data_IF_043104643462
#
_entry.id   IF_043104643462
#
_cell.length_a   1.000
_cell.length_b   1.000
_cell.length_c   1.000
_cell.angle_alpha   90.00
_cell.angle_beta   90.00
_cell.angle_gamma   90.00
#
_symmetry.space_group_name_H-M   'P 1'
#
loop_
_entity.id
_entity.type
_entity.pdbx_description
1 polymer ?
#
# COMPACT_ATOMS: atom_id res chain seq x y z
N UNK A 1 17.28 64.67 -55.33
CA UNK A 1 18.03 62.96 -55.67
C UNK A 1 17.44 62.58 -54.81
N UNK A 2 16.81 61.65 -54.23
CA UNK A 2 16.12 60.49 -53.04
C UNK A 2 17.61 59.46 -53.86
N UNK A 3 17.98 59.24 -52.19
CA UNK A 3 18.98 57.95 -52.13
C UNK A 3 17.97 56.95 -51.94
N UNK A 4 18.22 55.98 -52.97
CA UNK A 4 17.79 55.03 -52.42
C UNK A 4 18.40 54.16 -51.33
N UNK A 5 17.72 53.84 -50.04
CA UNK A 5 18.49 53.32 -48.74
C UNK A 5 18.26 51.82 -49.89
N UNK A 6 19.82 51.25 -49.63
CA UNK A 6 20.31 50.08 -50.02
C UNK A 6 19.68 49.09 -48.82
N UNK A 7 18.88 48.36 -48.36
CA UNK A 7 18.05 47.45 -47.58
C UNK A 7 19.79 46.74 -47.54
N UNK A 8 20.44 46.27 -46.59
CA UNK A 8 21.64 44.88 -46.71
C UNK A 8 21.32 44.13 -46.19
N UNK A 9 21.69 43.26 -47.46
CA UNK A 9 21.64 41.40 -47.38
C UNK A 9 21.44 40.39 -45.79
N UNK A 10 22.36 42.04 -44.97
CA UNK A 10 22.05 41.17 -43.63
C UNK A 10 20.51 41.37 -42.88
N UNK A 11 20.37 42.85 -43.21
CA UNK A 11 18.85 42.98 -42.89
C UNK A 11 17.78 42.04 -43.41
N UNK A 12 17.54 41.73 -44.64
CA UNK A 12 16.11 40.50 -45.26
C UNK A 12 16.66 39.45 -44.81
N UNK A 13 18.04 38.74 -44.42
CA UNK A 13 18.15 37.38 -44.20
C UNK A 13 17.66 37.16 -42.51
N UNK A 14 18.11 39.13 -41.81
CA UNK A 14 17.49 38.71 -39.98
C UNK A 14 16.22 38.90 -40.09
N UNK A 15 15.41 39.80 -41.32
CA UNK A 15 13.91 39.29 -41.28
C UNK A 15 13.32 38.53 -41.79
N UNK A 16 13.76 37.47 -42.61
CA UNK A 16 13.42 36.51 -42.71
C UNK A 16 13.43 34.93 -41.40
N UNK A 17 14.70 35.54 -40.80
CA UNK A 17 15.05 34.54 -39.73
C UNK A 17 14.39 35.04 -38.42
N UNK A 18 14.09 35.93 -38.54
CA UNK A 18 13.29 36.38 -37.23
C UNK A 18 11.07 36.32 -37.44
N UNK A 19 10.95 36.22 -38.90
CA UNK A 19 9.41 35.32 -39.08
C UNK A 19 9.97 33.74 -38.59
N UNK A 20 10.28 33.22 -39.07
CA UNK A 20 10.91 31.73 -38.39
C UNK A 20 10.89 31.74 -36.86
N UNK A 21 11.64 32.20 -36.48
CA UNK A 21 11.88 32.02 -34.76
C UNK A 21 10.32 32.51 -34.36
N UNK A 22 9.68 33.80 -34.85
CA UNK A 22 8.73 34.32 -34.18
C UNK A 22 7.50 33.02 -34.02
N UNK A 23 7.22 31.96 -35.38
CA UNK A 23 6.49 31.05 -35.79
C UNK A 23 6.64 29.37 -34.85
N UNK A 24 8.15 29.70 -34.51
CA UNK A 24 8.69 28.37 -33.86
C UNK A 24 8.31 28.38 -32.47
N UNK A 25 8.72 29.79 -31.74
CA UNK A 25 9.06 30.15 -30.90
C UNK A 25 8.30 29.70 -29.88
N UNK A 26 7.26 29.30 -29.99
CA UNK A 26 5.42 29.45 -29.15
C UNK A 26 5.69 27.56 -28.82
N UNK A 27 5.94 27.01 -30.46
CA UNK A 27 6.36 25.40 -30.49
C UNK A 27 7.61 25.04 -28.75
N UNK A 28 8.71 25.71 -29.19
CA UNK A 28 9.84 25.61 -28.45
C UNK A 28 9.59 25.98 -26.95
N UNK A 29 8.68 26.52 -26.76
CA UNK A 29 8.35 27.02 -25.37
C UNK A 29 7.57 26.15 -24.85
N UNK A 30 6.32 25.58 -25.62
CA UNK A 30 6.08 24.75 -25.09
C UNK A 30 6.83 23.19 -24.79
N UNK A 31 7.04 22.61 -25.82
CA UNK A 31 8.15 21.64 -25.84
C UNK A 31 9.43 22.09 -24.31
N UNK A 32 10.00 22.82 -24.04
CA UNK A 32 10.52 23.71 -23.29
C UNK A 32 9.91 22.95 -21.21
N UNK A 33 9.00 23.87 -21.38
CA UNK A 33 7.92 23.56 -20.58
C UNK A 33 7.44 22.21 -19.74
N UNK A 34 7.04 21.54 -21.07
CA UNK A 34 7.00 19.84 -20.81
C UNK A 34 8.18 19.51 -20.60
N UNK A 35 9.16 19.76 -21.03
CA UNK A 35 10.12 19.00 -20.62
C UNK A 35 11.03 19.91 -18.82
N UNK A 36 10.93 20.66 -18.53
CA UNK A 36 10.78 21.32 -17.49
C UNK A 36 9.91 20.73 -16.77
N UNK A 37 8.23 20.24 -17.18
CA UNK A 37 7.69 19.65 -16.26
C UNK A 37 7.80 18.58 -15.57
N UNK A 38 8.42 17.64 -16.60
CA UNK A 38 8.39 16.31 -16.58
C UNK A 38 9.97 16.07 -15.81
N UNK A 39 11.29 16.96 -15.77
CA UNK A 39 12.58 16.74 -15.46
C UNK A 39 11.82 17.44 -13.68
N UNK A 40 10.81 18.15 -12.94
CA UNK A 40 10.76 18.65 -12.20
C UNK A 40 9.63 17.14 -10.80
N UNK A 41 8.31 16.39 -12.02
CA UNK A 41 8.15 15.65 -11.51
C UNK A 41 8.96 14.31 -11.04
N UNK A 42 10.14 14.30 -12.32
CA UNK A 42 11.24 13.19 -11.27
C UNK A 42 11.64 13.40 -10.37
N UNK A 43 12.38 14.89 -10.41
CA UNK A 43 12.52 15.24 -9.17
C UNK A 43 11.92 15.38 -7.60
N UNK A 44 10.29 15.48 -7.87
CA UNK A 44 9.87 15.53 -6.44
C UNK A 44 8.96 14.32 -6.43
N UNK A 45 9.30 12.98 -7.40
CA UNK A 45 8.84 11.51 -7.34
C UNK A 45 10.31 11.39 -6.29
N UNK A 46 11.68 11.56 -6.44
CA UNK A 46 13.06 11.39 -6.09
C UNK A 46 12.92 11.97 -4.73
N UNK A 47 12.40 13.00 -4.45
CA UNK A 47 12.60 13.90 -3.06
C UNK A 47 10.98 13.67 -2.34
N UNK A 48 10.01 12.66 -2.85
CA UNK A 48 9.02 11.85 -1.96
C UNK A 48 9.56 10.73 -1.97
N UNK A 49 10.76 10.30 -2.43
CA UNK A 49 10.75 8.79 -2.09
C UNK A 49 11.98 8.74 -1.32
N UNK A 50 12.71 10.10 -1.07
CA UNK A 50 13.50 9.92 0.35
C UNK A 50 13.39 11.14 1.49
N UNK A 51 12.01 11.39 0.91
CA UNK A 51 11.01 12.29 1.92
C UNK A 51 10.49 11.54 2.69
N UNK A 52 9.96 10.26 2.54
CA UNK A 52 9.65 8.82 3.12
C UNK A 52 10.42 8.02 3.35
N UNK A 53 12.04 8.63 4.04
CA UNK A 53 12.01 7.73 4.92
C UNK A 53 11.44 7.49 6.15
N UNK A 54 10.09 6.82 5.63
CA UNK A 54 9.02 6.02 6.76
C UNK A 54 10.35 5.25 7.27
N UNK A 55 11.34 5.44 8.41
CA UNK A 55 11.50 4.34 9.33
C UNK A 55 11.71 2.87 9.26
N UNK A 56 12.45 2.37 8.66
CA UNK A 56 12.13 0.59 8.13
C UNK A 56 11.58 -0.09 9.44
N UNK A 57 11.28 0.69 10.46
CA UNK A 57 11.01 0.06 11.94
C UNK A 57 8.83 -0.09 11.11
N UNK A 58 8.22 0.77 11.06
CA UNK A 58 6.76 0.83 10.06
C UNK A 58 6.93 -0.09 9.05
N UNK A 59 7.35 -0.48 8.49
CA UNK A 59 6.97 -0.95 7.31
C UNK A 59 7.01 -2.90 7.66
N UNK A 60 7.76 -3.36 8.56
CA UNK A 60 7.10 -4.07 9.42
C UNK A 60 6.03 -4.82 9.77
N UNK A 61 5.64 -3.83 9.69
CA UNK A 61 4.16 -3.69 10.79
C UNK A 61 3.04 -4.51 9.68
N UNK A 62 3.04 -4.87 8.71
CA UNK A 62 1.81 -5.71 8.24
C UNK A 62 2.42 -7.05 7.33
N UNK A 63 3.17 -7.87 8.05
CA UNK A 63 3.05 -9.06 8.19
C UNK A 63 2.01 -9.35 9.41
N UNK A 64 0.98 -9.64 8.89
CA UNK A 64 -0.02 -10.03 10.03
C UNK A 64 0.96 -11.50 10.44
N UNK A 65 0.84 -12.03 11.77
CA UNK A 65 1.31 -13.15 12.08
C UNK A 65 0.68 -14.56 11.20
N UNK A 66 1.91 -14.89 10.30
CA UNK A 66 1.02 -16.40 9.79
C UNK A 66 0.57 -17.31 10.97
N UNK A 67 -0.71 -17.54 10.98
CA UNK A 67 -1.87 -17.34 12.15
C UNK A 67 -1.24 -19.29 12.49
N UNK A 68 -0.35 -19.25 13.35
CA UNK A 68 0.15 -20.43 13.84
C UNK A 68 -1.29 -21.57 13.95
N UNK A 69 -1.16 -22.76 13.10
CA UNK A 69 -2.44 -23.24 13.16
C UNK A 69 -2.68 -23.77 15.16
N UNK A 70 -3.35 -23.74 15.98
CA UNK A 70 -3.05 -23.72 17.13
C UNK A 70 -3.77 -25.62 17.49
N UNK A 71 -2.68 -26.41 17.84
CA UNK A 71 -3.22 -27.65 17.77
C UNK A 71 -4.05 -28.14 19.28
N UNK A 72 -4.07 -27.10 20.07
CA UNK A 72 -4.35 -27.16 21.76
C UNK A 72 -5.18 -26.11 21.56
N UNK A 73 -6.10 -25.89 22.77
CA UNK A 73 -6.86 -25.15 23.00
C UNK A 73 -7.49 -25.55 24.15
N UNK A 74 -7.98 -24.38 25.36
CA UNK A 74 -8.03 -24.77 26.68
C UNK A 74 -8.70 -23.50 27.15
N UNK A 75 -10.40 -24.27 27.53
CA UNK A 75 -11.67 -23.76 28.23
C UNK A 75 -10.95 -22.47 29.17
N UNK A 76 -9.90 -21.93 29.47
CA UNK A 76 -9.19 -21.41 30.59
C UNK A 76 -10.07 -19.78 30.16
N UNK A 77 -9.54 -18.75 31.59
CA UNK A 77 -10.22 -17.44 31.58
C UNK A 77 -9.34 -16.34 30.34
N UNK A 78 -8.39 -17.07 29.98
CA UNK A 78 -7.47 -15.95 28.62
C UNK A 78 -8.00 -16.28 27.84
N UNK A 79 -8.82 -17.81 27.32
CA UNK A 79 -9.50 -18.14 26.32
C UNK A 79 -10.45 -16.93 25.61
N UNK A 80 -10.08 -16.46 24.37
CA UNK A 80 -11.04 -15.23 23.91
C UNK A 80 -11.84 -15.59 22.66
N UNK A 81 -11.02 -16.63 21.91
CA UNK A 81 -12.15 -16.73 20.92
C UNK A 81 -11.91 -18.81 21.15
N UNK A 82 -13.43 -19.66 20.26
CA UNK A 82 -13.26 -20.63 20.08
C UNK A 82 -12.15 -21.30 18.76
N UNK A 83 -11.23 -22.05 18.44
CA UNK A 83 -10.95 -22.24 17.51
C UNK A 83 -11.66 -22.88 16.94
N UNK A 84 -11.62 -22.87 15.54
CA UNK A 84 -12.42 -24.09 14.16
C UNK A 84 -12.58 -25.43 15.02
N UNK A 85 -11.48 -26.20 15.04
CA UNK A 85 -11.08 -27.57 15.51
C UNK A 85 -12.09 -28.08 16.40
N UNK A 86 -12.25 -26.50 17.49
CA UNK A 86 -12.69 -26.97 18.70
C UNK A 86 -14.56 -26.84 18.61
N UNK A 87 -14.93 -26.27 17.53
CA UNK A 87 -16.24 -26.11 17.14
C UNK A 87 -16.60 -27.23 16.23
N UNK A 88 -15.69 -28.27 15.56
CA UNK A 88 -15.62 -29.21 15.38
C UNK A 88 -16.03 -30.13 15.70
N UNK A 89 -14.46 -30.51 16.52
CA UNK A 89 -14.71 -31.30 17.84
C UNK A 89 -16.25 -31.63 18.48
N UNK A 90 -16.36 -30.35 18.78
CA UNK A 90 -17.84 -30.25 19.66
C UNK A 90 -19.27 -30.79 19.26
N UNK A 91 -19.35 -30.20 17.62
CA UNK A 91 -20.43 -30.51 17.36
C UNK A 91 -21.36 -29.38 17.05
N UNK A 92 -20.17 -27.84 16.63
CA UNK A 92 -21.15 -26.91 16.57
C UNK A 92 -20.93 -25.75 17.47
N UNK A 93 -20.62 -25.93 19.15
CA UNK A 93 -20.00 -25.00 19.84
C UNK A 93 -19.41 -23.90 19.67
N UNK A 94 -19.57 -22.77 19.52
CA UNK A 94 -19.05 -21.67 19.03
C UNK A 94 -18.63 -20.65 19.64
N UNK A 95 -19.37 -20.78 21.21
CA UNK A 95 -18.71 -20.29 21.85
C UNK A 95 -18.30 -20.50 23.32
N UNK A 96 -17.44 -19.77 24.03
CA UNK A 96 -16.56 -20.72 25.03
C UNK A 96 -17.46 -20.95 25.93
N UNK A 97 -18.66 -20.05 26.61
CA UNK A 97 -19.92 -20.01 27.36
C UNK A 97 -20.33 -21.56 26.93
N UNK A 98 -20.60 -22.13 25.59
CA UNK A 98 -21.70 -23.10 25.41
C UNK A 98 -20.41 -24.05 26.09
N UNK A 99 -18.88 -24.23 25.68
CA UNK A 99 -18.04 -25.30 25.65
C UNK A 99 -18.14 -25.66 27.07
N UNK A 100 -17.90 -24.31 28.41
CA UNK A 100 -17.83 -24.23 29.32
C UNK A 100 -18.90 -25.14 30.15
N UNK A 101 -20.28 -24.65 29.40
CA UNK A 101 -21.01 -25.70 30.35
C UNK A 101 -21.48 -26.84 30.03
N UNK A 102 -20.79 -27.38 28.73
CA UNK A 102 -21.02 -28.69 28.67
C UNK A 102 -19.40 -29.23 29.08
N UNK A 103 -18.46 -28.97 29.23
CA UNK A 103 -17.42 -29.45 29.36
C UNK A 103 -16.50 -29.52 30.32
N UNK A 104 -17.19 -28.43 31.34
CA UNK A 104 -16.47 -27.42 32.33
C UNK A 104 -15.42 -26.78 31.86
N UNK A 105 -15.80 -25.69 33.20
CA UNK A 105 -14.14 -24.80 32.98
C UNK A 105 -12.20 -25.86 33.05
N UNK A 106 -11.70 -24.81 32.53
CA UNK A 106 -10.18 -25.51 31.98
C UNK A 106 -10.09 -26.83 31.22
N UNK A 107 -11.64 -27.34 30.27
CA UNK A 107 -11.40 -28.32 29.26
C UNK A 107 -10.36 -27.89 28.65
N UNK A 108 -9.68 -29.19 28.21
CA UNK A 108 -8.26 -29.49 27.14
C UNK A 108 -9.16 -29.97 26.20
N UNK A 109 -8.71 -28.96 24.87
CA UNK A 109 -9.26 -29.78 23.55
C UNK A 109 -7.86 -30.05 22.52
N UNK A 110 -7.78 -30.77 22.27
CA UNK A 110 -6.46 -31.29 21.08
C UNK A 110 -6.82 -31.77 19.85
N UNK A 111 -6.43 -31.42 18.53
CA UNK A 111 -6.58 -31.80 17.59
C UNK A 111 -5.79 -33.35 16.96
N UNK A 112 -7.25 -34.17 16.58
CA UNK A 112 -7.17 -35.44 16.32
C UNK A 112 -7.33 -35.78 17.85
N UNK A 113 -7.45 -35.87 19.03
CA UNK A 113 -7.78 -36.59 20.35
C UNK A 113 -9.22 -36.47 20.43
N UNK A 114 -9.90 -37.74 21.23
CA UNK A 114 -11.23 -37.56 21.35
C UNK A 114 -11.74 -36.40 22.65
N UNK A 115 -12.85 -36.19 22.53
CA UNK A 115 -13.55 -35.33 23.33
C UNK A 115 -12.74 -34.89 24.61
N UNK A 116 -12.30 -33.93 25.60
CA UNK A 116 -12.56 -34.54 26.83
C UNK A 116 -13.84 -34.73 27.48
N UNK A 117 -13.73 -35.46 28.51
CA UNK A 117 -14.37 -36.20 29.73
C UNK A 117 -15.99 -34.59 29.84
N UNK A 118 -17.10 -34.75 29.14
CA UNK A 118 -18.01 -34.24 29.61
C UNK A 118 -18.58 -33.72 31.52
N UNK A 119 -17.87 -33.04 32.10
CA UNK A 119 -18.26 -32.28 33.17
C UNK A 119 -19.95 -32.41 33.28
N UNK A 120 -20.33 -33.69 33.95
CA UNK A 120 -21.75 -33.65 34.21
C UNK A 120 -22.02 -32.24 34.79
N UNK A 121 -23.01 -31.74 33.60
CA UNK A 121 -24.07 -30.51 34.50
C UNK A 121 -24.28 -30.87 35.99
N UNK A 122 -23.70 -29.90 36.60
CA UNK A 122 -23.90 -30.10 38.08
C UNK A 122 -25.70 -28.94 38.55
#
# INVERSE_FOLDING_TARGET
MPRLTSTSIDEVVQRAVQDVIARASRSIATAIAEMAAAELEEQLSVATKHGRASDPARRAASRRPRREELTKWVADHRARRVPTFVIELTGGLDTKKKIVAKFGEDAVFERGRPLPKAAKAA
#
